data_IF_318986644876
#
_entry.id   IF_318986644876
#
_cell.length_a   1.000
_cell.length_b   1.000
_cell.length_c   1.000
_cell.angle_alpha   90.00
_cell.angle_beta   90.00
_cell.angle_gamma   90.00
#
_symmetry.space_group_name_H-M   'P 1'
#
loop_
_entity.id
_entity.type
_entity.pdbx_description
1 polymer ?
#
# COMPACT_ATOMS: atom_id res chain seq x y z
N UNK A 1 13.70 7.29 8.06
CA UNK A 1 12.73 7.43 7.96
C UNK A 1 12.10 6.10 8.48
N UNK A 2 11.02 6.48 9.39
CA UNK A 2 10.75 5.09 10.02
C UNK A 2 9.31 4.28 9.30
N UNK A 3 9.91 2.83 8.91
CA UNK A 3 9.07 2.04 8.38
C UNK A 3 8.33 1.39 9.14
N UNK A 4 6.80 1.83 8.97
CA UNK A 4 5.76 0.54 10.30
C UNK A 4 6.00 -0.41 10.24
N UNK A 5 5.97 -0.85 9.26
CA UNK A 5 6.25 -2.35 9.02
C UNK A 5 7.46 -3.23 9.25
N UNK A 6 7.95 -2.35 9.37
CA UNK A 6 9.74 -3.19 9.64
C UNK A 6 10.30 -2.71 10.78
N UNK A 7 10.24 -1.57 11.36
CA UNK A 7 10.58 -0.76 12.34
C UNK A 7 9.43 -0.65 13.69
N UNK A 8 8.56 -1.03 13.73
CA UNK A 8 7.85 -1.18 15.16
C UNK A 8 7.79 -2.75 15.20
N UNK A 9 8.23 -2.96 17.06
CA UNK A 9 7.65 -4.22 17.74
C UNK A 9 7.47 -4.47 18.52
N UNK A 10 7.14 -5.82 18.78
CA UNK A 10 6.10 -5.87 19.72
C UNK A 10 7.30 -5.05 21.57
N UNK A 11 6.32 -4.79 22.45
CA UNK A 11 7.11 -3.54 23.16
C UNK A 11 7.72 -2.18 23.02
N UNK A 12 7.30 -1.45 21.80
CA UNK A 12 7.37 -0.19 21.55
C UNK A 12 6.66 0.90 22.05
N UNK A 13 7.39 1.72 22.51
CA UNK A 13 5.77 2.90 23.02
C UNK A 13 5.74 3.88 21.95
N UNK A 14 4.26 4.04 22.05
CA UNK A 14 3.46 5.00 21.47
C UNK A 14 3.02 6.38 22.34
N UNK A 15 3.19 7.49 21.88
CA UNK A 15 1.99 8.61 22.25
C UNK A 15 1.24 9.02 21.01
N UNK A 16 0.19 8.82 21.26
CA UNK A 16 -1.01 9.37 20.56
C UNK A 16 -2.14 9.99 20.85
N UNK A 17 -2.69 11.12 20.44
CA UNK A 17 -3.25 12.43 20.64
C UNK A 17 -4.51 11.99 19.35
N UNK A 18 -6.06 11.62 19.92
CA UNK A 18 -6.99 11.74 18.77
C UNK A 18 -8.32 11.66 19.74
N UNK A 19 -8.92 12.31 18.89
CA UNK A 19 -10.38 12.91 19.67
C UNK A 19 -11.25 11.51 19.88
N UNK A 20 -12.04 11.98 20.70
CA UNK A 20 -12.83 11.30 21.35
C UNK A 20 -14.66 11.33 21.46
N UNK A 21 -15.24 10.94 20.73
CA UNK A 21 -16.71 11.07 21.45
C UNK A 21 -16.85 10.24 22.40
N UNK A 22 -17.49 11.13 23.70
CA UNK A 22 -17.93 10.06 25.05
C UNK A 22 -19.26 10.70 25.07
N UNK A 23 -20.10 9.68 26.00
CA UNK A 23 -21.53 10.22 26.61
C UNK A 23 -21.32 11.00 28.12
N UNK A 24 -22.01 10.89 28.32
CA UNK A 24 -22.23 11.92 29.69
C UNK A 24 -21.83 11.15 30.59
N UNK A 25 -21.95 9.68 30.25
CA UNK A 25 -21.34 8.90 31.81
C UNK A 25 -19.90 8.15 31.16
N UNK A 26 -19.26 9.05 30.30
CA UNK A 26 -17.63 8.83 29.70
C UNK A 26 -17.23 7.44 28.89
N UNK A 27 -18.60 7.12 28.61
CA UNK A 27 -18.26 5.82 27.69
C UNK A 27 -17.78 6.60 26.69
N UNK A 28 -16.98 5.78 25.66
CA UNK A 28 -16.31 6.39 24.48
C UNK A 28 -17.09 5.47 23.26
N UNK A 29 -18.24 6.23 22.61
CA UNK A 29 -19.02 6.01 21.54
C UNK A 29 -18.23 5.97 20.65
N UNK A 30 -16.81 6.86 20.04
CA UNK A 30 -16.69 6.98 19.17
C UNK A 30 -15.40 7.33 18.81
N UNK A 31 -14.13 6.84 18.02
CA UNK A 31 -12.77 7.46 18.26
C UNK A 31 -12.72 8.24 16.68
N UNK A 32 -12.24 9.52 17.16
CA UNK A 32 -11.96 10.19 15.62
C UNK A 32 -10.65 10.44 15.30
N UNK A 33 -10.13 11.39 14.52
CA UNK A 33 -8.82 11.40 14.12
C UNK A 33 -7.67 11.67 14.90
N UNK A 34 -6.60 11.05 14.37
CA UNK A 34 -5.79 10.59 15.48
C UNK A 34 -4.65 12.65 14.93
N UNK A 35 -4.80 13.38 15.77
CA UNK A 35 -4.23 14.36 15.31
C UNK A 35 -2.49 14.50 15.41
N UNK A 36 -1.77 13.53 16.53
CA UNK A 36 -0.76 13.55 17.04
C UNK A 36 0.01 11.81 17.28
N UNK A 37 1.17 11.73 16.77
CA UNK A 37 1.41 10.59 16.99
C UNK A 37 2.95 10.93 17.13
N UNK A 38 3.82 10.07 18.10
CA UNK A 38 5.20 9.94 18.44
C UNK A 38 5.40 8.13 18.46
N UNK A 39 6.31 8.04 17.80
CA UNK A 39 6.91 6.49 17.69
C UNK A 39 8.32 6.56 17.53
N UNK A 40 8.83 5.72 18.62
CA UNK A 40 10.18 5.59 18.74
C UNK A 40 11.11 7.63 18.99
N UNK A 41 10.39 7.87 19.48
CA UNK A 41 11.06 9.54 19.11
C UNK A 41 10.61 10.25 17.82
N UNK A 42 10.01 9.94 16.89
CA UNK A 42 9.85 10.37 15.71
C UNK A 42 8.59 10.91 15.93
N UNK A 43 7.89 11.78 15.79
CA UNK A 43 6.77 13.02 15.96
C UNK A 43 6.39 12.98 14.44
N UNK A 44 5.01 12.88 14.65
CA UNK A 44 4.23 13.33 13.41
C UNK A 44 2.95 13.74 13.95
N UNK A 45 2.50 15.20 13.07
CA UNK A 45 1.38 16.15 13.00
C UNK A 45 0.44 15.90 12.06
N UNK A 46 -1.19 15.83 12.52
CA UNK A 46 -1.81 15.94 11.76
C UNK A 46 -2.00 17.56 10.77
N UNK A 47 -2.50 17.29 9.54
CA UNK A 47 -2.77 18.56 9.12
C UNK A 47 -3.50 17.92 7.66
N UNK A 48 -4.63 19.06 7.39
CA UNK A 48 -5.84 19.17 7.19
C UNK A 48 -5.60 20.14 6.22
N UNK A 49 -5.76 19.82 4.76
CA UNK A 49 -5.44 21.19 3.63
C UNK A 49 -6.87 21.65 3.67
N UNK A 50 -6.98 23.07 2.81
CA UNK A 50 -7.88 23.74 2.38
C UNK A 50 -8.80 22.84 1.49
N UNK A 51 -8.61 22.11 1.15
CA UNK A 51 -9.57 20.93 -0.10
C UNK A 51 -10.07 19.61 0.70
N UNK A 52 -9.99 19.82 2.22
CA UNK A 52 -10.39 18.79 2.88
C UNK A 52 -9.37 17.22 3.09
N UNK A 53 -7.46 17.47 2.10
CA UNK A 53 -7.30 16.35 2.51
C UNK A 53 -6.20 16.40 3.11
N UNK A 54 -6.48 15.01 3.99
CA UNK A 54 -5.49 15.01 5.34
C UNK A 54 -4.18 14.24 5.11
N UNK A 55 -3.15 14.60 5.59
CA UNK A 55 -1.81 14.20 5.66
C UNK A 55 -0.93 14.61 6.74
N UNK A 56 -0.07 13.76 7.40
CA UNK A 56 0.83 13.43 8.32
C UNK A 56 2.30 13.97 8.08
N UNK A 57 2.84 15.13 8.43
CA UNK A 57 3.82 15.85 8.36
C UNK A 57 5.23 15.54 10.08
N UNK A 58 6.55 15.05 9.80
CA UNK A 58 7.18 15.46 10.75
C UNK A 58 7.57 16.88 10.87
N UNK A 59 8.42 16.98 12.29
CA UNK A 59 8.42 18.51 13.03
C UNK A 59 9.29 19.01 12.20
N UNK A 60 9.88 18.59 10.70
CA UNK A 60 10.74 19.34 9.91
C UNK A 60 9.71 19.71 9.06
N UNK A 61 8.30 19.75 9.08
CA UNK A 61 6.99 20.06 7.93
C UNK A 61 7.53 18.77 6.95
N UNK A 62 8.60 18.05 6.71
CA UNK A 62 8.24 16.70 5.82
C UNK A 62 7.21 16.01 5.66
N UNK A 63 6.46 15.75 4.85
CA UNK A 63 5.22 14.93 4.69
C UNK A 63 5.77 13.07 4.74
N UNK A 64 5.07 12.71 5.76
CA UNK A 64 5.65 11.45 6.15
C UNK A 64 4.94 9.70 5.35
N UNK A 65 3.61 10.50 4.51
CA UNK A 65 3.23 9.62 3.50
C UNK A 65 4.62 9.59 2.53
N UNK A 66 5.42 8.61 2.72
CA UNK A 66 6.22 8.06 1.52
C UNK A 66 5.35 8.22 -0.01
N UNK A 67 5.34 8.82 -1.05
CA UNK A 67 5.40 9.51 -2.45
C UNK A 67 4.47 7.96 -2.77
N UNK A 68 5.54 6.59 -2.44
CA UNK A 68 4.53 5.61 -2.80
C UNK A 68 4.89 4.24 -1.55
N UNK A 69 3.86 3.24 -1.35
CA UNK A 69 3.78 2.21 -0.48
C UNK A 69 5.53 1.34 -0.92
N UNK A 70 5.85 0.91 -0.03
CA UNK A 70 6.72 0.24 -0.09
C UNK A 70 6.15 -1.41 -0.01
N UNK A 71 5.32 -1.74 0.91
CA UNK A 71 4.25 -2.88 0.51
C UNK A 71 2.77 -2.72 0.18
N UNK A 72 2.59 -2.82 -1.01
CA UNK A 72 0.73 -2.59 -1.68
C UNK A 72 0.15 -3.49 -0.89
N UNK A 73 0.43 -4.31 -0.24
CA UNK A 73 0.08 -5.55 0.64
C UNK A 73 0.03 -5.70 2.03
N UNK A 74 -0.47 -5.57 2.80
CA UNK A 74 -0.24 -5.11 4.31
C UNK A 74 -0.02 -6.83 4.97
N UNK A 75 0.41 -6.60 5.94
CA UNK A 75 1.58 -8.25 6.33
C UNK A 75 1.51 -9.09 5.38
N UNK A 76 2.24 -8.48 4.00
CA UNK A 76 2.75 -9.54 2.94
C UNK A 76 4.22 -9.37 3.56
N UNK A 77 4.91 -11.02 3.18
CA UNK A 77 6.47 -10.77 3.17
C UNK A 77 7.12 -10.60 1.87
N UNK A 78 8.56 -10.63 1.51
CA UNK A 78 9.02 -10.18 0.41
C UNK A 78 9.28 -11.52 0.21
N UNK A 79 8.89 -12.40 -0.92
CA UNK A 79 9.08 -13.79 -1.27
C UNK A 79 10.16 -14.00 -2.24
N UNK A 80 10.28 -12.35 -3.45
CA UNK A 80 11.71 -12.75 -4.19
C UNK A 80 11.85 -11.26 -4.07
N UNK A 81 13.00 -10.63 -4.55
CA UNK A 81 13.44 -9.04 -5.28
C UNK A 81 13.23 -9.16 -6.65
N UNK A 82 13.84 -7.61 -6.89
CA UNK A 82 13.37 -7.65 -7.87
C UNK A 82 15.29 -8.07 -8.65
N UNK A 83 15.51 -8.07 -9.91
CA UNK A 83 16.74 -8.51 -10.31
C UNK A 83 16.69 -9.78 -10.78
N UNK A 84 18.27 -10.14 -11.36
CA UNK A 84 18.40 -11.40 -11.96
C UNK A 84 18.45 -12.80 -11.10
N UNK A 85 17.61 -13.99 -11.76
CA UNK A 85 17.33 -15.08 -10.59
C UNK A 85 16.75 -16.34 -12.01
N UNK A 86 16.92 -17.28 -11.12
CA UNK A 86 16.85 -18.54 -12.20
C UNK A 86 14.97 -18.61 -11.61
N UNK A 87 14.60 -18.81 -13.53
CA UNK A 87 13.21 -18.22 -13.16
C UNK A 87 12.31 -19.89 -12.57
N UNK A 88 11.47 -19.86 -11.39
CA UNK A 88 10.68 -21.05 -10.89
C UNK A 88 10.01 -21.99 -11.89
N UNK A 89 9.44 -21.25 -12.96
CA UNK A 89 8.44 -22.16 -14.09
C UNK A 89 9.76 -22.73 -15.06
N UNK A 90 10.47 -21.34 -15.53
CA UNK A 90 11.54 -21.70 -17.10
C UNK A 90 12.80 -22.36 -17.05
N UNK A 91 13.38 -22.38 -15.54
CA UNK A 91 14.64 -23.10 -15.28
C UNK A 91 15.70 -22.00 -15.63
N UNK A 92 15.39 -21.09 -16.78
CA UNK A 92 16.67 -20.65 -17.21
C UNK A 92 16.69 -19.14 -16.33
N UNK A 93 18.35 -18.69 -16.03
CA UNK A 93 18.24 -17.14 -15.85
C UNK A 93 17.51 -15.95 -16.58
N UNK A 94 16.60 -15.51 -15.72
CA UNK A 94 16.09 -14.53 -16.20
C UNK A 94 15.57 -13.30 -15.17
N UNK A 95 15.36 -12.35 -16.16
CA UNK A 95 15.90 -10.62 -14.44
C UNK A 95 14.16 -10.86 -14.09
N UNK A 96 13.47 -10.51 -13.07
CA UNK A 96 12.64 -10.58 -12.20
C UNK A 96 12.52 -8.88 -12.22
N UNK A 97 11.56 -8.72 -13.32
CA UNK A 97 11.35 -7.06 -13.09
C UNK A 97 10.66 -6.38 -12.20
N UNK A 98 10.13 -6.86 -10.88
CA UNK A 98 9.27 -6.86 -9.97
C UNK A 98 9.77 -7.08 -8.49
N UNK A 99 8.55 -6.74 -7.99
CA UNK A 99 9.60 -8.17 -6.11
C UNK A 99 7.98 -8.19 -6.04
N UNK A 100 7.90 -9.46 -5.67
CA UNK A 100 7.01 -10.60 -5.54
C UNK A 100 6.84 -10.28 -3.79
N UNK A 101 5.79 -10.05 -3.53
CA UNK A 101 5.16 -10.04 -2.20
C UNK A 101 3.61 -11.59 -1.58
N UNK A 102 4.58 -12.50 -1.30
CA UNK A 102 3.97 -13.32 -0.80
C UNK A 102 2.32 -12.91 0.20
N UNK A 103 1.29 -13.37 -0.42
CA UNK A 103 0.27 -13.13 0.82
C UNK A 103 -0.78 -13.89 -0.17
N UNK A 104 -1.95 -14.35 1.07
CA UNK A 104 -2.96 -15.44 0.93
C UNK A 104 -3.88 -14.82 -0.39
N UNK A 105 -4.65 -16.18 -1.39
CA UNK A 105 -5.44 -15.48 -2.27
C UNK A 105 -6.68 -14.58 -1.87
N UNK A 106 -6.94 -13.66 -2.52
CA UNK A 106 -7.83 -12.66 -2.04
C UNK A 106 -7.69 -11.57 -1.33
N UNK A 107 -6.32 -11.70 -0.87
CA UNK A 107 -6.03 -10.74 0.17
C UNK A 107 -6.08 -9.01 -0.80
N UNK A 108 -6.79 -8.05 0.22
CA UNK A 108 -6.71 -6.52 -0.76
C UNK A 108 -5.18 -5.98 -1.17
N UNK A 109 -5.12 -5.74 -2.54
CA UNK A 109 -3.96 -4.56 -2.54
C UNK A 109 -4.25 -3.48 -3.23
N UNK A 110 -3.75 -2.71 -2.55
CA UNK A 110 -3.63 -0.83 -2.13
C UNK A 110 -2.82 -0.67 -3.38
N UNK A 111 -3.26 0.66 -3.66
CA UNK A 111 -2.62 1.73 -4.33
C UNK A 111 -1.40 2.08 -3.54
N UNK A 112 0.01 1.91 -4.25
CA UNK A 112 1.39 2.09 -3.59
C UNK A 112 1.19 4.13 -3.76
N UNK A 113 0.39 4.94 -4.43
CA UNK A 113 0.38 6.46 -4.33
C UNK A 113 -0.97 6.87 -5.14
N UNK A 114 -1.13 7.88 -4.85
CA UNK A 114 -2.29 8.63 -5.78
C UNK A 114 -2.07 8.35 -6.61
N UNK A 115 -2.56 8.54 -8.04
CA UNK A 115 -3.17 8.43 -8.73
C UNK A 115 -3.78 8.49 -9.78
N UNK A 116 -3.53 7.61 -11.33
CA UNK A 116 -4.92 7.40 -12.28
C UNK A 116 -4.27 6.26 -12.96
N UNK A 117 -5.41 4.84 -12.70
CA UNK A 117 -5.47 3.79 -13.09
C UNK A 117 -5.07 4.02 -14.72
N UNK A 118 -4.30 3.99 -15.14
CA UNK A 118 -3.91 3.44 -16.72
C UNK A 118 -4.43 2.51 -17.20
N UNK A 119 -4.02 0.94 -16.78
CA UNK A 119 -4.45 -0.06 -17.00
C UNK A 119 -5.39 -0.53 -16.29
N UNK A 120 -6.24 -1.97 -16.37
CA UNK A 120 -6.31 -2.56 -15.58
C UNK A 120 -7.22 -3.79 -16.36
N UNK A 121 -6.58 -4.87 -17.02
CA UNK A 121 -7.14 -5.92 -17.73
C UNK A 121 -5.85 -6.84 -17.88
N UNK A 122 -6.64 -7.98 -18.61
CA UNK A 122 -5.55 -9.33 -18.51
C UNK A 122 -4.07 -8.91 -19.44
N UNK A 123 -2.90 -9.54 -19.14
CA UNK A 123 -1.84 -8.90 -20.18
C UNK A 123 -0.73 -9.96 -19.83
N UNK A 124 -0.86 -10.74 -21.10
CA UNK A 124 0.65 -11.98 -21.15
C UNK A 124 0.69 -12.60 -19.92
N UNK A 125 1.93 -13.28 -19.15
CA UNK A 125 2.41 -13.42 -18.29
C UNK A 125 1.97 -12.97 -16.95
N UNK A 126 1.57 -11.75 -16.74
CA UNK A 126 1.80 -10.87 -15.78
C UNK A 126 -0.28 -11.27 -15.18
N UNK A 127 -0.74 -12.14 -15.71
CA UNK A 127 -2.68 -12.34 -15.86
C UNK A 127 -3.04 -11.09 -15.98
N UNK A 128 -4.00 -11.37 -14.60
CA UNK A 128 -4.89 -10.03 -14.79
C UNK A 128 -4.39 -8.94 -13.93
N UNK A 129 -4.28 -7.79 -14.36
CA UNK A 129 -2.95 -6.55 -14.21
C UNK A 129 -4.10 -5.03 -14.02
N UNK A 130 -2.92 -4.62 -13.08
CA UNK A 130 -3.50 -2.76 -12.70
C UNK A 130 -2.19 -2.22 -12.62
N UNK A 131 -1.92 -0.88 -13.76
CA UNK A 131 -1.11 -0.05 -13.65
C UNK A 131 -2.09 1.19 -13.12
N UNK A 132 -1.05 1.76 -12.80
CA UNK A 132 -1.30 3.09 -12.05
C UNK A 132 0.04 4.33 -12.05
N UNK A 133 -0.55 4.99 -12.80
CA UNK A 133 0.48 6.41 -13.34
C UNK A 133 0.34 6.94 -11.95
N UNK A 134 1.21 7.57 -11.07
CA UNK A 134 1.21 8.69 -10.75
C UNK A 134 2.04 10.46 -10.62
N UNK A 135 2.31 11.07 -10.21
CA UNK A 135 2.77 12.02 -10.30
C UNK A 135 4.32 12.00 -10.48
N UNK A 136 4.91 12.72 -11.50
CA UNK A 136 5.85 13.06 -11.77
C UNK A 136 6.54 11.99 -12.58
N UNK A 137 5.44 11.19 -13.39
CA UNK A 137 5.57 10.27 -14.25
C UNK A 137 5.84 8.81 -14.01
N UNK A 138 6.46 8.89 -12.77
CA UNK A 138 6.05 7.30 -11.77
C UNK A 138 5.09 6.56 -12.08
N UNK A 139 5.27 5.08 -12.62
CA UNK A 139 4.08 4.37 -12.58
C UNK A 139 4.62 2.69 -11.50
N UNK A 140 3.08 2.32 -10.94
CA UNK A 140 3.44 1.16 -10.26
C UNK A 140 2.68 -0.37 -10.92
N UNK A 141 2.91 -1.39 -10.69
CA UNK A 141 2.18 -2.46 -11.80
C UNK A 141 1.74 -3.26 -10.85
N UNK A 142 0.61 -4.08 -11.00
CA UNK A 142 0.15 -5.40 -9.81
C UNK A 142 -0.41 -6.43 -10.43
N UNK A 143 0.36 -7.36 -10.33
CA UNK A 143 0.29 -8.46 -11.82
C UNK A 143 -0.28 -9.70 -10.59
N UNK A 144 -0.95 -10.74 -11.34
CA UNK A 144 -1.74 -12.03 -10.79
C UNK A 144 -2.70 -11.55 -9.81
N UNK A 145 -3.70 -10.82 -10.37
CA UNK A 145 -4.42 -10.42 -9.39
C UNK A 145 -5.74 -11.37 -9.79
N UNK A 146 -6.27 -11.84 -8.48
CA UNK A 146 -7.60 -12.31 -8.72
C UNK A 146 -8.62 -11.80 -9.26
N UNK A 147 -9.05 -10.34 -9.00
CA UNK A 147 -10.07 -9.84 -9.67
C UNK A 147 -9.52 -8.00 -8.92
N UNK A 148 -10.21 -7.36 -9.66
CA UNK A 148 -10.01 -5.93 -9.81
C UNK A 148 -11.16 -5.58 -8.85
N UNK A 149 -10.91 -4.55 -7.89
CA UNK A 149 -11.74 -3.95 -6.73
C UNK A 149 -12.87 -3.24 -7.25
N UNK A 150 -14.19 -2.84 -6.98
CA UNK A 150 -15.21 -2.66 -7.73
C UNK A 150 -15.23 -1.17 -8.35
N UNK A 151 -15.32 -0.77 -9.23
CA UNK A 151 -14.66 0.46 -9.91
C UNK A 151 -13.88 0.82 -10.70
N UNK A 152 -12.81 0.03 -10.18
CA UNK A 152 -11.27 0.20 -11.32
C UNK A 152 -11.34 -0.33 -12.37
N UNK A 153 -11.01 0.59 -13.36
CA UNK A 153 -10.62 -0.13 -14.59
C UNK A 153 -10.02 1.97 -15.22
N UNK A 154 -9.51 1.68 -16.78
CA UNK A 154 -8.28 2.81 -16.81
C UNK A 154 -9.36 4.28 -16.75
N UNK A 155 -8.44 5.18 -16.51
CA UNK A 155 -9.65 6.64 -16.18
C UNK A 155 -9.15 7.07 -14.71
N UNK A 156 -9.63 5.94 -14.30
CA UNK A 156 -10.21 6.42 -12.79
C UNK A 156 -9.28 6.88 -11.99
N UNK A 157 -9.20 7.73 -11.26
CA UNK A 157 -8.04 8.55 -9.90
C UNK A 157 -8.24 7.08 -8.62
N UNK A 158 -7.52 7.05 -8.00
CA UNK A 158 -7.33 6.36 -7.18
C UNK A 158 -6.08 7.01 -5.87
N UNK A 159 -6.87 7.01 -4.67
CA UNK A 159 -5.62 7.52 -3.43
C UNK A 159 -4.21 6.15 -3.13
N UNK A 160 -3.48 6.74 -2.25
CA UNK A 160 -2.73 6.07 -1.56
C UNK A 160 -3.51 5.08 -0.68
N UNK A 161 -3.24 3.58 -0.47
CA UNK A 161 -3.91 2.68 0.25
C UNK A 161 -5.44 2.50 -0.45
N UNK A 162 -6.01 2.78 -1.31
CA UNK A 162 -7.16 2.71 -1.48
C UNK A 162 -7.16 1.05 -2.31
N UNK A 163 -8.52 0.22 -2.09
CA UNK A 163 -8.04 -1.19 -2.73
C UNK A 163 -8.21 -0.87 -4.13
N UNK A 164 -7.33 -1.66 -5.18
CA UNK A 164 -7.25 -1.47 -6.25
C UNK A 164 -7.86 -2.77 -7.14
N UNK A 165 -7.34 -4.44 -6.34
CA UNK A 165 -7.15 -5.13 -6.69
C UNK A 165 -7.04 -6.38 -5.25
N UNK A 166 -6.98 -7.30 -5.39
CA UNK A 166 -7.00 -8.68 -4.16
C UNK A 166 -5.82 -9.65 -5.34
N UNK A 167 -5.26 -10.24 -4.35
CA UNK A 167 -4.24 -11.32 -4.71
C UNK A 167 -4.36 -12.42 -4.94
N UNK A 168 -4.02 -12.93 -6.28
CA UNK A 168 -4.19 -14.10 -6.86
C UNK A 168 -2.88 -14.85 -7.46
N UNK A 169 -3.16 -15.63 -8.26
CA UNK A 169 -2.51 -16.66 -8.98
C UNK A 169 -2.34 -16.20 -10.27
N UNK A 170 -3.30 -15.56 -11.16
CA UNK A 170 -3.46 -15.85 -12.74
C UNK A 170 -2.13 -15.43 -13.22
N UNK A 171 -1.92 -15.84 -14.50
CA UNK A 171 -0.92 -15.59 -15.38
C UNK A 171 0.01 -16.49 -15.35
N UNK A 172 1.40 -16.38 -16.02
CA UNK A 172 2.59 -16.95 -14.87
C UNK A 172 2.85 -16.85 -13.49
N UNK A 173 2.08 -17.38 -13.09
CA UNK A 173 2.22 -17.85 -11.49
C UNK A 173 2.57 -19.17 -10.95
N UNK A 174 3.47 -19.65 -9.75
CA UNK A 174 3.36 -20.49 -8.89
C UNK A 174 2.47 -20.44 -7.89
N UNK A 175 1.86 -19.61 -7.33
CA UNK A 175 0.65 -19.54 -6.04
C UNK A 175 0.84 -18.08 -6.11
N UNK A 176 -0.25 -18.02 -4.99
CA UNK A 176 -0.67 -16.62 -4.46
C UNK A 176 0.21 -15.71 -4.03
N UNK A 177 0.48 -14.77 -5.06
CA UNK A 177 1.43 -13.08 -4.48
C UNK A 177 0.71 -12.30 -5.26
N UNK A 178 1.24 -11.19 -5.07
CA UNK A 178 1.61 -9.87 -5.64
C UNK A 178 2.84 -9.80 -6.56
#
# INVERSE_FOLDING_TARGET
KLDFQRDIKAGDEFKLVFERKVTESGRVVETGELEYAEVKGVKFYRFERNNGDVDYFDETGKNIRGFLLRTPVDGARITSNFGPRRHPVLGFRRSHQGVDFGAGHGTPILAAGDGVVVEARRWGGYGNWVRVRHANGWETGYAHTSRYAKGIRAGVRVKQRQVIAYVGSTGMSTGPHL
#
